data_IF_348209654560
#
_entry.id   IF_348209654560
#
_cell.length_a   1.000
_cell.length_b   1.000
_cell.length_c   1.000
_cell.angle_alpha   90.00
_cell.angle_beta   90.00
_cell.angle_gamma   90.00
#
_symmetry.space_group_name_H-M   'P 1'
#
loop_
_entity.id
_entity.type
_entity.pdbx_description
1 polymer ?
#
# COMPACT_ATOMS: atom_id res chain seq x y z
N UNK A 1 5.86 8.67 4.67
CA UNK A 1 5.72 7.55 3.88
C UNK A 1 6.93 6.67 3.15
N UNK A 2 7.18 6.13 3.42
CA UNK A 2 8.54 4.95 2.80
C UNK A 2 7.82 4.13 1.37
N UNK A 3 8.82 3.58 0.57
CA UNK A 3 8.59 3.46 -0.18
C UNK A 3 9.29 1.83 -1.23
N UNK A 4 8.44 0.91 -1.18
CA UNK A 4 8.60 -0.38 -1.33
C UNK A 4 8.38 -0.61 -2.95
N UNK A 5 8.04 0.29 -4.14
CA UNK A 5 7.54 0.35 -5.18
C UNK A 5 8.81 1.06 -5.82
N UNK A 6 8.13 1.83 -6.94
CA UNK A 6 8.48 2.34 -8.12
C UNK A 6 10.02 2.79 -7.59
N UNK A 7 10.07 3.82 -7.14
CA UNK A 7 11.21 4.20 -5.91
C UNK A 7 12.66 3.33 -5.96
N UNK A 8 12.62 1.77 -5.91
CA UNK A 8 12.83 0.22 -5.53
C UNK A 8 13.06 -0.37 -6.67
N UNK A 9 14.77 -0.33 -7.18
CA UNK A 9 14.89 -1.16 -8.13
C UNK A 9 14.71 -2.73 -8.20
N UNK A 10 14.14 -3.51 -8.81
CA UNK A 10 13.58 -5.06 -8.83
C UNK A 10 14.82 -5.44 -8.12
N UNK A 11 15.99 -5.69 -8.31
CA UNK A 11 17.00 -6.68 -7.66
C UNK A 11 17.11 -6.47 -5.99
N UNK A 12 17.07 -4.86 -5.10
CA UNK A 12 16.75 -3.99 -4.50
C UNK A 12 15.75 -4.24 -3.36
N UNK A 13 14.25 -5.42 -4.11
CA UNK A 13 13.06 -5.35 -3.23
C UNK A 13 13.14 -5.34 -1.86
N UNK A 14 14.18 -6.92 -2.22
CA UNK A 14 14.85 -7.46 -0.56
C UNK A 14 14.97 -6.44 0.23
N UNK A 15 16.38 -6.70 0.04
CA UNK A 15 17.01 -5.18 0.67
C UNK A 15 16.18 -4.23 1.46
N UNK A 16 15.44 -3.67 0.42
CA UNK A 16 15.01 -2.21 0.46
C UNK A 16 13.42 -2.55 1.75
N UNK A 17 12.51 -3.85 1.66
CA UNK A 17 11.79 -4.35 3.03
C UNK A 17 13.25 -4.22 3.95
N UNK A 18 13.76 -5.38 4.42
CA UNK A 18 14.39 -5.19 5.20
C UNK A 18 14.91 -3.97 6.19
N UNK A 19 15.29 -3.09 5.16
CA UNK A 19 15.60 -1.56 5.58
C UNK A 19 14.57 -0.82 6.54
N UNK A 20 13.46 -0.60 5.75
CA UNK A 20 12.26 -0.48 6.31
C UNK A 20 11.58 -0.87 7.33
N UNK A 21 11.69 -2.28 7.54
CA UNK A 21 11.34 -3.24 8.76
C UNK A 21 11.93 -2.74 9.54
N UNK A 22 13.54 -2.39 9.63
CA UNK A 22 14.40 -2.07 10.88
C UNK A 22 13.81 -0.68 11.22
N UNK A 23 14.08 0.00 10.34
CA UNK A 23 13.43 2.03 10.41
C UNK A 23 12.65 1.97 11.27
N UNK A 24 11.18 1.22 10.54
CA UNK A 24 9.71 0.94 11.41
C UNK A 24 10.37 0.98 12.96
N UNK A 25 10.93 -0.23 13.08
CA UNK A 25 11.14 -0.88 14.61
C UNK A 25 12.13 -0.23 15.27
N UNK A 26 13.13 0.89 14.98
CA UNK A 26 14.20 0.86 15.61
C UNK A 26 14.07 2.65 15.78
N UNK A 27 13.32 3.29 14.60
CA UNK A 27 13.28 4.89 14.65
C UNK A 27 12.55 5.39 15.41
N UNK A 28 12.48 6.41 16.13
CA UNK A 28 11.83 7.16 17.03
C UNK A 28 11.11 8.38 15.72
N UNK A 29 10.05 8.31 15.61
CA UNK A 29 8.62 8.95 14.89
C UNK A 29 8.50 10.24 15.22
N UNK A 30 7.67 10.03 16.72
CA UNK A 30 7.01 10.49 17.54
C UNK A 30 5.36 9.99 17.32
N UNK A 31 4.45 11.33 16.90
CA UNK A 31 2.99 11.04 16.53
C UNK A 31 3.23 11.41 15.46
N UNK A 32 4.09 10.96 14.53
CA UNK A 32 4.10 11.25 12.54
C UNK A 32 3.21 9.65 12.48
N UNK A 33 2.04 9.43 11.97
CA UNK A 33 1.84 7.90 11.05
C UNK A 33 2.89 7.87 10.23
N UNK A 34 3.23 6.17 9.76
CA UNK A 34 4.29 5.33 9.39
C UNK A 34 3.41 4.93 8.47
N UNK A 35 3.27 5.30 7.33
CA UNK A 35 2.34 5.04 5.59
C UNK A 35 3.96 3.89 5.10
N UNK A 36 3.62 2.86 4.73
CA UNK A 36 4.67 2.08 3.30
C UNK A 36 3.84 1.78 2.02
N UNK A 37 3.98 2.66 0.95
CA UNK A 37 3.86 1.98 -0.22
C UNK A 37 4.38 0.59 -0.82
N UNK A 38 3.51 -0.41 -0.49
CA UNK A 38 3.84 -1.85 -1.16
C UNK A 38 3.94 -1.87 -2.08
N UNK A 39 4.41 -3.25 -2.87
CA UNK A 39 3.95 -3.47 -4.31
C UNK A 39 3.03 -4.04 -4.59
N UNK A 40 2.50 -4.31 -5.82
CA UNK A 40 1.28 -4.68 -6.42
C UNK A 40 0.91 -6.29 -5.34
N UNK A 41 -0.17 -7.02 -5.18
CA UNK A 41 -0.41 -8.14 -4.91
C UNK A 41 -0.09 -9.59 -5.51
N UNK A 42 -0.68 -9.13 -7.07
CA UNK A 42 -0.06 -9.63 -7.91
C UNK A 42 1.32 -10.11 -8.77
N UNK A 43 1.98 -9.29 -7.93
CA UNK A 43 3.11 -9.73 -8.60
C UNK A 43 4.41 -9.98 -6.91
N UNK A 44 5.44 -10.61 -7.13
CA UNK A 44 6.01 -11.47 -6.50
C UNK A 44 6.58 -11.48 -4.95
N UNK A 45 6.26 -9.45 -4.80
CA UNK A 45 7.10 -9.14 -3.60
C UNK A 45 5.86 -8.66 -2.71
N UNK A 46 4.44 -8.01 -3.21
CA UNK A 46 3.55 -7.27 -2.57
C UNK A 46 3.40 -7.91 -1.29
N UNK A 47 2.49 -9.22 -1.51
CA UNK A 47 1.96 -10.09 -0.17
C UNK A 47 3.38 -10.49 0.84
N UNK A 48 4.43 -10.26 0.13
CA UNK A 48 5.89 -10.56 1.42
C UNK A 48 5.74 -8.49 2.14
N UNK A 49 5.81 -7.93 1.18
CA UNK A 49 5.32 -6.48 1.77
C UNK A 49 4.75 -6.51 2.65
N UNK A 50 3.90 -6.59 2.86
CA UNK A 50 2.37 -6.69 3.64
C UNK A 50 2.88 -7.39 4.78
N UNK A 51 3.19 -8.62 4.63
CA UNK A 51 3.24 -9.18 6.07
C UNK A 51 4.32 -8.70 6.80
N UNK A 52 6.09 -8.41 6.16
CA UNK A 52 6.95 -7.36 6.75
C UNK A 52 6.64 -6.44 7.47
N UNK A 53 5.66 -5.42 6.79
CA UNK A 53 5.38 -3.88 7.50
C UNK A 53 4.26 -4.42 8.49
N UNK A 54 3.46 -5.13 8.43
CA UNK A 54 2.54 -5.09 9.61
C UNK A 54 3.19 -5.67 11.05
N UNK A 55 3.87 -6.77 10.30
CA UNK A 55 4.93 -7.27 11.73
C UNK A 55 6.19 -6.00 12.31
N UNK A 56 6.52 -4.90 11.46
CA UNK A 56 6.96 -4.34 11.61
C UNK A 56 6.11 -2.79 12.13
N UNK A 57 4.89 -3.08 12.63
CA UNK A 57 3.93 -2.23 13.34
C UNK A 57 3.97 -0.68 12.41
N UNK A 58 3.72 -0.94 11.17
CA UNK A 58 3.24 -0.03 10.58
C UNK A 58 1.64 0.54 10.74
N UNK A 59 1.39 2.38 10.66
CA UNK A 59 0.10 2.16 10.64
C UNK A 59 -0.99 2.58 9.67
N UNK A 60 -0.55 2.48 8.67
CA UNK A 60 -1.38 2.38 7.19
C UNK A 60 -0.36 1.68 6.13
N UNK A 61 -0.93 0.72 5.33
CA UNK A 61 -0.54 0.34 3.67
C UNK A 61 -1.09 0.90 3.13
N UNK A 62 0.00 1.30 2.01
CA UNK A 62 -0.80 2.33 0.87
C UNK A 62 -1.00 1.05 -0.64
N UNK A 63 -1.66 0.61 -1.29
CA UNK A 63 -1.51 -0.16 -2.15
C UNK A 63 -1.26 0.68 -3.42
N UNK A 64 -0.83 -0.03 -4.49
CA UNK A 64 -0.74 0.88 -5.89
C UNK A 64 -1.85 0.75 -6.61
N UNK A 65 -1.92 1.20 -7.73
CA UNK A 65 -2.84 0.95 -8.98
C UNK A 65 -4.16 0.13 -8.61
N UNK A 66 -5.00 0.24 -7.55
CA UNK A 66 -6.20 0.08 -7.12
C UNK A 66 -7.34 0.67 -8.17
N UNK A 67 -7.24 -0.55 -9.00
CA UNK A 67 -8.63 -0.65 -9.87
C UNK A 67 -10.26 -1.28 -9.45
N UNK A 68 -10.11 -1.97 -8.62
CA UNK A 68 -11.27 -2.99 -7.99
C UNK A 68 -11.68 -2.49 -6.49
N UNK A 69 -13.24 -2.93 -6.30
CA UNK A 69 -13.39 -2.55 -4.83
C UNK A 69 -12.35 -4.55 -4.28
N UNK A 70 -12.07 -5.52 -4.97
CA UNK A 70 -11.51 -6.53 -4.61
C UNK A 70 -10.14 -6.61 -4.35
N UNK A 71 -9.00 -5.74 -5.43
CA UNK A 71 -8.40 -5.56 -4.35
C UNK A 71 -7.57 -5.20 -3.14
N UNK A 72 -8.59 -4.15 -2.54
CA UNK A 72 -8.86 -3.80 -1.23
C UNK A 72 -9.14 -4.61 -0.29
N UNK A 73 -10.11 -5.66 -0.58
CA UNK A 73 -10.82 -6.82 -0.04
C UNK A 73 -9.24 -7.72 0.05
N UNK A 74 -8.55 -7.88 -1.15
CA UNK A 74 -7.64 -8.64 -1.25
C UNK A 74 -6.18 -8.54 -0.13
N UNK A 75 -5.74 -7.43 0.43
CA UNK A 75 -4.51 -6.84 0.66
C UNK A 75 -5.33 -6.37 2.06
N UNK A 76 -6.67 -6.31 2.39
CA UNK A 76 -7.18 -6.20 3.79
C UNK A 76 -6.58 -8.13 4.75
N UNK A 77 -7.59 -8.98 3.94
CA UNK A 77 -6.95 -10.37 3.91
C UNK A 77 -5.54 -11.05 4.27
N UNK A 78 -4.82 -10.16 3.76
CA UNK A 78 -3.36 -10.71 3.99
C UNK A 78 -2.83 -9.69 4.80
N UNK A 79 -3.64 -8.49 5.48
CA UNK A 79 -3.37 -7.62 6.75
C UNK A 79 -3.98 -8.50 7.76
N UNK A 80 -5.07 -8.36 7.73
CA UNK A 80 -5.80 -9.64 8.94
C UNK A 80 -4.79 -10.78 9.31
N UNK A 81 -4.63 -11.84 8.51
CA UNK A 81 -3.37 -13.48 8.48
C UNK A 81 -2.18 -12.33 9.03
N UNK A 82 -1.70 -11.43 8.85
CA UNK A 82 -0.39 -11.08 9.09
C UNK A 82 -0.58 -10.36 10.81
N UNK A 83 -1.39 -9.45 10.72
CA UNK A 83 -2.17 -9.11 12.48
C UNK A 83 -1.96 -10.61 13.18
N UNK A 84 -2.69 -11.37 13.23
CA UNK A 84 -2.76 -12.42 13.24
C UNK A 84 -1.72 -13.30 13.47
N UNK A 85 -0.81 -13.43 13.16
CA UNK A 85 0.53 -14.02 12.39
C UNK A 85 1.51 -13.34 13.78
N UNK A 86 1.27 -11.99 13.66
CA UNK A 86 2.54 -11.13 14.42
C UNK A 86 1.78 -10.48 16.05
N UNK A 87 0.46 -10.93 16.19
CA UNK A 87 0.31 -10.21 17.57
C UNK A 87 -0.49 -8.82 17.59
N UNK A 88 -0.56 -8.37 16.70
CA UNK A 88 -0.78 -6.88 16.48
C UNK A 88 -2.41 -7.20 17.07
N UNK A 89 -3.15 -5.62 17.28
CA UNK A 89 -4.06 -5.54 17.26
C UNK A 89 -4.98 -5.66 16.14
N UNK A 90 -5.96 -6.49 16.21
CA UNK A 90 -6.83 -6.46 14.71
C UNK A 90 -7.39 -5.50 14.50
N UNK A 91 -7.15 -4.64 13.46
CA UNK A 91 -7.91 -3.42 12.77
C UNK A 91 -6.76 -2.45 13.26
N UNK A 92 -5.95 -2.73 13.56
CA UNK A 92 -4.53 -1.65 13.54
C UNK A 92 -3.71 -1.14 12.52
N UNK A 93 -3.50 -2.08 11.55
CA UNK A 93 -3.44 -1.44 10.34
C UNK A 93 -4.47 -1.04 9.47
N UNK A 94 -4.44 0.59 8.80
CA UNK A 94 -5.21 0.99 7.58
C UNK A 94 -4.85 0.54 6.59
N UNK A 95 -5.52 1.19 5.47
CA UNK A 95 -5.49 0.97 4.30
C UNK A 95 -5.59 2.13 3.45
N UNK A 96 -4.61 2.69 2.42
CA UNK A 96 -4.70 3.56 1.88
C UNK A 96 -4.70 3.04 0.10
N UNK A 97 -5.60 3.26 -0.57
CA UNK A 97 -5.42 2.95 -2.36
C UNK A 97 -4.86 4.26 -2.58
N UNK A 98 -4.35 3.52 -3.96
CA UNK A 98 -3.49 4.46 -4.80
C UNK A 98 -4.65 4.32 -6.27
N UNK A 99 -5.72 5.08 -6.80
CA UNK A 99 -5.87 5.16 -7.84
C UNK A 99 -5.03 6.03 -9.40
N UNK A 100 -4.79 5.60 -10.19
CA UNK A 100 -3.46 5.36 -10.90
C UNK A 100 -4.17 5.43 -12.78
N UNK A 101 -5.24 4.63 -12.62
CA UNK A 101 -5.58 4.74 -13.72
C UNK A 101 -7.46 4.63 -14.38
N UNK A 102 -7.62 4.81 -15.35
CA UNK A 102 -9.15 5.16 -16.09
C UNK A 102 -10.15 3.91 -15.18
N UNK A 103 -9.91 2.88 -14.97
CA UNK A 103 -10.30 1.63 -14.03
C UNK A 103 -10.56 1.89 -12.54
N UNK A 104 -9.37 2.32 -12.06
CA UNK A 104 -10.08 3.27 -10.80
C UNK A 104 -10.83 4.12 -10.45
N UNK A 105 -10.35 5.22 -11.32
CA UNK A 105 -11.10 6.36 -11.37
C UNK A 105 -12.93 6.27 -11.47
N UNK A 106 -13.37 5.26 -12.46
CA UNK A 106 -14.58 4.23 -12.82
C UNK A 106 -15.30 3.73 -11.52
N UNK A 107 -14.47 3.17 -10.87
CA UNK A 107 -14.66 2.40 -9.15
C UNK A 107 -14.28 3.06 -8.34
N UNK A 108 -14.01 4.68 -8.46
CA UNK A 108 -13.61 5.23 -7.16
C UNK A 108 -14.60 5.22 -5.81
N UNK A 109 -16.00 5.27 -6.19
CA UNK A 109 -17.13 4.75 -5.08
C UNK A 109 -16.99 3.63 -4.73
N UNK A 110 -16.79 2.56 -5.10
CA UNK A 110 -16.95 1.12 -4.89
C UNK A 110 -15.85 0.64 -4.15
N UNK A 111 -14.56 1.42 -4.75
CA UNK A 111 -13.42 0.86 -3.73
C UNK A 111 -13.03 1.74 -2.68
N UNK A 112 -13.93 3.14 -2.18
CA UNK A 112 -13.78 3.75 -1.33
C UNK A 112 -15.33 3.02 -0.13
N UNK A 113 -15.66 2.39 -0.71
CA UNK A 113 -16.91 1.44 0.32
C UNK A 113 -16.44 -0.07 0.55
N UNK A 114 -15.10 -0.34 0.32
CA UNK A 114 -14.87 -1.87 0.06
C UNK A 114 -14.33 -2.47 1.13
N UNK A 115 -13.90 -1.34 2.53
CA UNK A 115 -13.40 -1.76 3.24
C UNK A 115 -13.43 -0.77 4.71
N UNK A 116 -13.58 -0.79 5.60
CA UNK A 116 -13.97 -0.04 6.93
C UNK A 116 -12.29 0.33 7.24
N UNK A 117 -11.39 -0.41 7.10
CA UNK A 117 -9.70 -0.22 7.48
C UNK A 117 -9.41 0.74 6.08
N UNK A 118 -9.84 1.23 4.95
CA UNK A 118 -9.85 2.02 3.83
C UNK A 118 -9.93 3.58 4.37
N UNK A 119 -8.95 4.00 4.83
CA UNK A 119 -8.99 5.85 5.59
C UNK A 119 -8.79 6.97 4.31
N UNK A 120 -8.01 6.73 3.02
CA UNK A 120 -7.70 7.25 1.97
C UNK A 120 -7.57 6.77 0.72
N UNK A 121 -7.71 7.95 -0.37
CA UNK A 121 -7.37 7.58 -1.42
C UNK A 121 -6.81 8.54 -2.28
N UNK A 122 -5.82 7.85 -2.73
CA UNK A 122 -4.46 8.93 -3.30
C UNK A 122 -4.57 8.87 -4.46
N UNK A 123 -4.51 10.16 -5.30
CA UNK A 123 -4.30 10.36 -7.07
C UNK A 123 -2.99 10.00 -7.47
N UNK A 124 -2.46 9.12 -8.18
CA UNK A 124 -1.24 9.09 -8.83
C UNK A 124 -1.44 9.96 -10.04
N UNK A 125 -1.44 11.05 -10.62
CA UNK A 125 -1.03 11.49 -11.57
C UNK A 125 -0.31 11.75 -12.57
N UNK A 126 1.18 10.55 -12.25
CA UNK A 126 1.78 10.28 -13.45
C UNK A 126 1.93 9.19 -14.19
N UNK A 127 1.13 8.13 -13.63
CA UNK A 127 0.65 6.64 -13.76
C UNK A 127 -0.96 6.98 -14.42
N UNK A 128 -1.23 7.75 -13.99
CA UNK A 128 -2.88 8.19 -14.88
C UNK A 128 -2.97 8.72 -15.89
N UNK A 129 -2.13 9.51 -16.29
CA UNK A 129 -1.58 10.45 -17.58
C UNK A 129 -1.19 9.69 -18.86
N UNK A 130 -0.18 8.14 -18.22
CA UNK A 130 0.52 7.14 -18.80
C UNK A 130 -0.59 6.36 -19.26
N UNK A 131 -1.74 5.70 -18.28
CA UNK A 131 -2.94 5.13 -18.36
C UNK A 131 -3.91 5.13 -19.50
N UNK A 132 -3.87 6.55 -19.50
CA UNK A 132 -5.00 7.49 -20.24
C UNK A 132 -4.27 7.35 -21.87
N UNK A 133 -3.14 7.23 -22.02
CA UNK A 133 -2.11 7.75 -23.43
C UNK A 133 -2.47 9.41 -23.69
N UNK A 134 -2.61 9.86 -22.66
CA UNK A 134 -2.42 11.51 -22.48
C UNK A 134 -0.91 12.53 -22.00
N UNK A 135 -1.37 13.44 -22.02
CA UNK A 135 -0.20 13.96 -21.67
C UNK A 135 -0.19 15.46 -20.73
N UNK A 136 0.70 15.51 -19.90
CA UNK A 136 0.22 17.26 -19.01
C UNK A 136 0.32 17.71 -19.98
N UNK A 137 -0.40 18.55 -19.66
CA UNK A 137 -0.51 20.11 -20.33
C UNK A 137 0.42 21.36 -19.58
N UNK A 138 1.36 22.34 -19.35
CA UNK A 138 1.82 23.08 -18.69
C UNK A 138 0.88 23.70 -17.97
#
# INVERSE_FOLDING_TARGET
MFDLEDSVAMREKDAARFLVFNALKTLFYGDIEKVVRVNALDGPFGREDVLAMVAAGVDAIRLPKTETADDIIQVEKVVEEAERRYGRKPGSTKLIAAIEGAKGILNAREIALASPRLVAIAIGAEDYVTDLHTTRSP
#
